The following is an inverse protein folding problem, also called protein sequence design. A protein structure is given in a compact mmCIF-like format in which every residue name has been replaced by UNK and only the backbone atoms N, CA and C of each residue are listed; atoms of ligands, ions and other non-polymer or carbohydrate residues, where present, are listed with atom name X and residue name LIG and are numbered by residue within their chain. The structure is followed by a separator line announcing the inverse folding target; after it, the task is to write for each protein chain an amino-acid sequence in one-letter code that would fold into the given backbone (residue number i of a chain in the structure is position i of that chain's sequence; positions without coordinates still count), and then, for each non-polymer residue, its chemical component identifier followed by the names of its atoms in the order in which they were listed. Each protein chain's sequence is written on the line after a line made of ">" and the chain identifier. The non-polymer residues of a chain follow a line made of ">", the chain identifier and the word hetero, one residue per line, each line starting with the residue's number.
data_IF_891252296675
#
_entry.id   IF_891252296675
#
_cell.length_a   1.000
_cell.length_b   1.000
_cell.length_c   1.000
_cell.angle_alpha   90.00
_cell.angle_beta   90.00
_cell.angle_gamma   90.00
#
_symmetry.space_group_name_H-M   'P 1'
#
loop_
_entity.id
_entity.type
_entity.pdbx_description
1 polymer ?
#
# COMPACT_ATOMS: atom_id res chain seq x y z
N UNK A 1 10.09 7.44 -16.64
CA UNK A 1 10.76 6.96 -15.46
C UNK A 1 9.23 6.33 -14.93
N UNK A 2 8.74 5.79 -14.21
CA UNK A 2 7.75 5.31 -13.74
C UNK A 2 6.98 6.17 -13.16
N UNK A 3 5.68 6.57 -13.61
CA UNK A 3 5.39 7.63 -12.38
C UNK A 3 4.57 6.61 -11.57
N UNK A 4 5.63 6.73 -9.92
CA UNK A 4 5.79 5.76 -9.06
C UNK A 4 4.72 7.14 -7.84
N UNK A 5 3.94 7.73 -8.42
CA UNK A 5 2.82 8.17 -7.61
C UNK A 5 1.50 7.51 -7.88
N UNK A 6 0.36 7.49 -6.93
CA UNK A 6 -0.45 6.66 -6.86
C UNK A 6 -1.26 7.29 -5.48
N UNK A 7 -2.45 6.94 -6.01
CA UNK A 7 -3.58 6.94 -4.84
C UNK A 7 -4.55 5.67 -4.87
N UNK A 8 -5.29 5.26 -3.30
CA UNK A 8 -5.84 4.15 -3.88
C UNK A 8 -6.58 3.86 -2.13
N UNK A 9 -7.45 3.31 -2.30
CA UNK A 9 -8.09 2.81 -1.41
C UNK A 9 -7.89 1.66 -0.85
N UNK A 10 -8.01 1.10 0.51
CA UNK A 10 -7.27 -0.47 1.09
C UNK A 10 -8.31 -1.40 0.89
N UNK A 11 -8.18 -2.44 0.20
CA UNK A 11 -9.53 -2.94 -0.11
C UNK A 11 -9.30 -4.23 1.08
N UNK A 12 -7.42 -4.54 1.35
CA UNK A 12 -7.20 -5.84 1.63
C UNK A 12 -5.87 -5.85 2.24
N UNK A 13 -5.68 -6.44 3.56
CA UNK A 13 -4.57 -6.38 4.33
C UNK A 13 -3.64 -7.43 4.67
N UNK A 14 -2.24 -7.40 4.03
CA UNK A 14 -2.10 -9.00 4.07
C UNK A 14 -0.44 -8.77 4.34
N UNK A 15 -0.19 -10.11 4.80
CA UNK A 15 1.43 -10.13 6.04
C UNK A 15 1.76 -11.94 5.16
N UNK A 16 2.93 -11.62 4.55
CA UNK A 16 3.31 -12.31 4.29
C UNK A 16 4.80 -12.74 3.53
N UNK A 17 5.77 -13.55 3.84
CA UNK A 17 6.98 -13.77 3.29
C UNK A 17 7.45 -13.96 1.34
N UNK A 18 8.20 -12.79 1.14
CA UNK A 18 8.28 -13.40 -0.64
C UNK A 18 9.73 -14.75 -0.54
N UNK A 19 10.63 -14.53 0.88
CA UNK A 19 12.05 -15.39 0.38
C UNK A 19 11.95 -15.85 1.92
N UNK A 20 11.35 -16.46 2.74
CA UNK A 20 10.83 -17.05 4.14
C UNK A 20 11.76 -16.47 5.27
N UNK A 21 12.12 -15.21 4.97
CA UNK A 21 13.13 -14.20 6.02
C UNK A 21 12.60 -13.00 6.73
N UNK A 22 11.77 -12.19 5.69
CA UNK A 22 11.37 -11.20 5.98
C UNK A 22 9.39 -11.02 6.00
N UNK A 23 9.07 -10.86 6.92
CA UNK A 23 7.01 -10.49 6.91
C UNK A 23 6.82 -9.35 6.41
N UNK A 24 6.62 -8.95 5.25
CA UNK A 24 6.95 -7.43 4.65
C UNK A 24 5.30 -7.30 4.87
N UNK A 25 4.85 -6.03 5.08
CA UNK A 25 3.40 -5.53 5.26
C UNK A 25 2.90 -5.07 4.08
N UNK A 26 1.79 -5.86 3.24
CA UNK A 26 1.32 -5.10 1.81
C UNK A 26 -0.21 -4.85 1.93
N UNK A 27 -0.17 -3.48 1.76
CA UNK A 27 -1.60 -3.31 1.40
C UNK A 27 -2.42 -3.91 -0.30
N UNK A 28 -3.08 -4.22 -0.48
CA UNK A 28 -4.01 -4.20 -1.71
C UNK A 28 -5.01 -3.26 -1.86
N UNK A 29 -4.53 -2.48 -2.73
CA UNK A 29 -5.26 -0.82 -2.86
C UNK A 29 -6.14 -0.86 -3.86
N UNK A 30 -7.19 -0.32 -4.59
CA UNK A 30 -8.34 -0.21 -5.87
C UNK A 30 -7.86 1.76 -6.12
N UNK A 31 -7.50 1.42 -7.17
CA UNK A 31 -7.36 2.66 -7.89
C UNK A 31 -8.21 3.59 -8.18
N UNK A 32 -8.14 4.58 -8.94
CA UNK A 32 -9.44 5.56 -9.87
C UNK A 32 -10.30 4.58 -10.90
N UNK A 33 -9.15 3.71 -11.53
CA UNK A 33 -9.72 3.06 -12.49
C UNK A 33 -10.10 1.81 -11.88
N UNK A 34 -10.18 1.46 -11.22
CA UNK A 34 -10.82 -0.09 -10.46
C UNK A 34 -10.33 -0.78 -10.61
N UNK A 35 -8.65 -0.91 -10.83
CA UNK A 35 -7.48 -2.01 -10.81
C UNK A 35 -6.98 -1.90 -9.40
N UNK A 36 -6.74 -2.97 -9.34
CA UNK A 36 -5.76 -3.51 -8.14
C UNK A 36 -4.60 -3.62 -8.16
N UNK A 37 -3.61 -3.20 -6.81
CA UNK A 37 -1.85 -3.19 -6.74
C UNK A 37 -1.91 -3.61 -5.71
N UNK A 38 -0.80 -4.25 -5.36
CA UNK A 38 -0.25 -4.54 -4.00
C UNK A 38 0.93 -3.60 -3.84
N UNK A 39 1.08 -3.26 -2.79
CA UNK A 39 1.77 -1.85 -1.76
C UNK A 39 2.26 -2.27 -0.89
N UNK A 40 4.45 -2.27 -0.68
CA UNK A 40 4.36 -2.46 0.25
C UNK A 40 4.69 -0.98 0.99
N UNK A 41 4.25 -1.31 2.22
CA UNK A 41 4.51 -0.35 3.63
C UNK A 41 5.14 -0.55 4.51
N UNK A 42 5.60 0.38 5.61
CA UNK A 42 6.07 0.38 6.71
C UNK A 42 5.29 -0.04 7.66
N UNK A 43 5.94 0.27 8.86
CA UNK A 43 4.89 0.00 10.24
C UNK A 43 3.96 0.63 10.31
N UNK A 44 4.86 1.84 10.11
CA UNK A 44 3.88 3.23 11.39
C UNK A 44 2.18 2.97 10.04
N UNK A 45 2.52 3.73 9.03
CA UNK A 45 1.52 3.58 8.16
C UNK A 45 0.31 2.06 8.01
N UNK A 46 0.63 0.89 8.37
CA UNK A 46 0.00 -0.62 8.36
C UNK A 46 -0.61 -0.07 9.74
N UNK A 47 -0.14 0.21 10.50
CA UNK A 47 -0.93 0.22 11.79
C UNK A 47 -2.02 1.08 12.28
N UNK A 48 -2.01 2.16 11.28
CA UNK A 48 -2.78 3.65 10.80
C UNK A 48 -3.68 3.05 10.43
N UNK A 49 -3.90 2.02 9.51
CA UNK A 49 -4.51 1.78 8.77
C UNK A 49 -5.80 1.11 8.10
N UNK A 50 -7.14 0.81 7.79
CA UNK A 50 -8.07 -0.40 7.93
C UNK A 50 -8.34 0.04 6.36
N UNK A 51 -8.97 -1.32 6.12
CA UNK A 51 -10.04 -1.92 4.66
C UNK A 51 -11.08 -0.18 4.55
N UNK A 52 -11.07 -0.09 3.74
CA UNK A 52 -12.22 1.73 3.25
C UNK A 52 -10.64 2.62 3.26
N UNK A 53 -9.90 2.78 4.12
CA UNK A 53 -9.39 4.08 4.31
C UNK A 53 -8.38 4.38 2.95
N UNK A 54 -7.96 5.52 2.54
CA UNK A 54 -7.64 6.22 1.48
C UNK A 54 -5.69 6.27 1.50
N UNK A 55 -4.85 5.74 0.95
CA UNK A 55 -3.67 6.15 0.80
C UNK A 55 -2.86 6.69 -0.10
N UNK A 56 -2.20 7.22 -0.02
CA UNK A 56 -1.43 8.18 -1.27
C UNK A 56 0.02 7.73 -1.50
N UNK A 57 1.08 7.95 -2.00
CA UNK A 57 2.05 7.87 -2.78
C UNK A 57 2.66 9.00 -3.58
N UNK A 58 3.40 10.20 -2.73
CA UNK A 58 4.45 10.45 -4.42
C UNK A 58 5.46 10.21 -4.58
N UNK A 59 5.41 10.43 -5.82
CA UNK A 59 6.71 9.68 -6.63
C UNK A 59 8.31 9.90 -6.12
N UNK A 60 8.83 8.70 -5.39
CA UNK A 60 9.97 8.59 -4.76
C UNK A 60 10.13 9.49 -3.19
N UNK A 61 8.45 9.24 -2.56
CA UNK A 61 8.49 9.67 -1.15
C UNK A 61 7.60 7.96 -0.54
N UNK A 62 7.68 7.92 0.70
CA UNK A 62 7.06 6.44 1.72
C UNK A 62 5.71 7.05 0.78
N UNK A 63 5.02 5.50 1.06
CA UNK A 63 3.30 6.20 0.98
C UNK A 63 2.76 7.02 2.19
N UNK A 64 1.36 7.39 2.61
CA UNK A 64 1.41 8.30 3.61
C UNK A 64 -0.68 8.17 3.41
N UNK A 65 -1.11 7.80 4.41
CA UNK A 65 -2.65 7.98 4.69
C UNK A 65 -3.08 9.24 4.58
N UNK A 66 -3.76 9.40 3.65
CA UNK A 66 -4.42 10.48 3.08
C UNK A 66 -5.64 11.17 4.39
#
# INVERSE_FOLDING_TARGET
>A
MANDSWEGTVVKKSRGLLDGSNMYRRLKIQLADGSTTKVKVDRKLWDAVAEGDTVSKAGGQDPVKS
#
